data_IF_167737032607
#
_entry.id   IF_167737032607
#
_cell.length_a   1.000
_cell.length_b   1.000
_cell.length_c   1.000
_cell.angle_alpha   90.00
_cell.angle_beta   90.00
_cell.angle_gamma   90.00
#
_symmetry.space_group_name_H-M   'P 1'
#
loop_
_entity.id
_entity.type
_entity.pdbx_description
1 polymer ?
#
# COMPACT_ATOMS: atom_id res chain seq x y z
N UNK A 1 -62.83 3.05 12.07
CA UNK A 1 -62.40 3.33 11.25
C UNK A 1 -60.59 2.99 11.19
N UNK A 2 -59.87 3.01 10.32
CA UNK A 2 -59.05 2.09 10.50
C UNK A 2 -57.55 2.79 11.07
N UNK A 3 -56.78 1.52 11.08
CA UNK A 3 -55.21 1.66 11.84
C UNK A 3 -54.23 2.39 10.40
N UNK A 4 -54.50 3.29 10.05
CA UNK A 4 -53.78 4.06 8.94
C UNK A 4 -52.19 4.01 9.81
N UNK A 5 -51.87 4.75 10.59
CA UNK A 5 -50.91 5.13 11.12
C UNK A 5 -49.64 4.06 11.20
N UNK A 6 -49.54 2.66 11.24
CA UNK A 6 -48.70 1.50 11.76
C UNK A 6 -47.98 1.52 10.22
N UNK A 7 -48.58 1.55 9.31
CA UNK A 7 -48.42 1.30 7.75
C UNK A 7 -48.06 2.25 7.23
N UNK A 8 -47.36 3.46 7.54
CA UNK A 8 -46.85 4.43 7.08
C UNK A 8 -45.63 4.81 7.69
N UNK A 9 -45.60 4.28 8.48
CA UNK A 9 -43.50 3.92 9.41
C UNK A 9 -43.06 3.07 8.70
N UNK A 10 -43.53 1.64 8.46
CA UNK A 10 -42.76 1.01 7.24
C UNK A 10 -42.20 1.22 5.68
N UNK A 11 -43.22 2.11 5.22
CA UNK A 11 -42.97 2.60 3.78
C UNK A 11 -41.46 3.22 3.75
N UNK A 12 -41.07 3.89 4.69
CA UNK A 12 -39.99 4.62 4.95
C UNK A 12 -38.88 3.86 5.08
N UNK A 13 -38.80 2.41 5.59
CA UNK A 13 -37.23 2.63 5.97
C UNK A 13 -36.81 1.14 5.00
N UNK A 14 -38.25 1.02 4.26
CA UNK A 14 -38.27 -0.12 2.92
C UNK A 14 -37.07 0.69 1.56
N UNK A 15 -37.57 2.50 1.94
CA UNK A 15 -36.56 2.98 0.86
C UNK A 15 -35.38 3.28 1.50
N UNK A 16 -34.68 3.18 2.61
CA UNK A 16 -33.40 3.69 2.50
C UNK A 16 -32.35 2.54 2.43
N UNK A 17 -32.90 1.16 2.16
CA UNK A 17 -32.16 -0.23 2.22
C UNK A 17 -31.30 0.08 0.67
N UNK A 18 -31.05 0.49 -0.23
CA UNK A 18 -30.23 0.77 -1.58
C UNK A 18 -28.87 1.75 -1.30
N UNK A 19 -29.28 2.45 0.32
CA UNK A 19 -28.11 3.58 -0.15
C UNK A 19 -26.83 3.28 1.01
N UNK A 20 -27.04 1.75 1.44
CA UNK A 20 -26.03 0.87 2.27
C UNK A 20 -25.04 -0.10 1.38
N UNK A 21 -25.42 -0.41 0.36
CA UNK A 21 -24.92 -1.34 -0.51
C UNK A 21 -23.43 -0.17 -1.39
N UNK A 22 -23.84 1.56 -1.28
CA UNK A 22 -22.58 1.55 -2.49
C UNK A 22 -21.24 2.35 -1.28
N UNK A 23 -21.59 2.10 -0.31
CA UNK A 23 -20.04 2.08 1.02
C UNK A 23 -19.01 1.45 0.94
N UNK A 24 -18.87 0.16 0.37
CA UNK A 24 -17.31 -0.68 -0.07
C UNK A 24 -16.66 -0.21 -0.86
N UNK A 25 -17.03 0.63 -1.43
CA UNK A 25 -15.50 0.87 -2.68
C UNK A 25 -15.00 2.56 -2.56
N UNK A 26 -15.06 3.04 -1.05
CA UNK A 26 -15.10 4.50 -1.02
C UNK A 26 -13.50 4.62 -0.61
N UNK A 27 -12.51 3.38 -0.64
CA UNK A 27 -11.73 3.53 -0.31
C UNK A 27 -10.16 3.56 -1.41
N UNK A 28 -9.10 4.79 -1.42
CA UNK A 28 -8.18 4.26 -2.60
C UNK A 28 -7.62 3.25 -2.04
N UNK A 29 -7.40 2.59 -3.41
CA UNK A 29 -6.27 1.58 -3.10
C UNK A 29 -4.83 2.16 -3.91
N UNK A 30 -3.82 1.17 -3.42
CA UNK A 30 -2.60 1.53 -4.01
C UNK A 30 -2.24 0.91 -5.81
N UNK A 31 -1.78 1.76 -6.79
CA UNK A 31 -1.30 0.68 -8.14
C UNK A 31 -0.48 0.05 -7.61
N UNK A 32 -0.92 -1.62 -7.24
CA UNK A 32 0.52 -2.79 -7.22
C UNK A 32 0.37 -3.30 -8.45
N UNK A 33 1.44 -3.91 -8.65
CA UNK A 33 2.37 -4.60 -10.01
C UNK A 33 3.20 -5.02 -9.29
N UNK A 34 3.64 -6.75 -10.06
CA UNK A 34 3.70 -7.31 -9.33
C UNK A 34 4.35 -8.62 -10.93
N UNK A 35 5.31 -8.00 -11.42
CA UNK A 35 5.56 -8.00 -12.91
C UNK A 35 6.23 -9.91 -12.76
N UNK A 36 6.63 -10.11 -11.60
CA UNK A 36 7.73 -11.71 -11.00
C UNK A 36 6.11 -12.48 -10.32
N UNK A 37 5.58 -13.25 -10.86
CA UNK A 37 4.56 -14.02 -9.85
C UNK A 37 5.38 -15.43 -9.08
N UNK A 38 5.15 -15.44 -7.97
CA UNK A 38 5.74 -16.20 -7.00
C UNK A 38 5.63 -16.05 -5.85
N UNK A 39 6.11 -16.76 -4.88
CA UNK A 39 6.17 -16.40 -3.40
C UNK A 39 7.82 -15.48 -3.40
N UNK A 40 7.94 -14.50 -2.65
CA UNK A 40 8.75 -13.62 -2.35
C UNK A 40 9.46 -13.91 -1.02
N UNK A 41 9.31 -12.55 -0.67
CA UNK A 41 10.09 -13.15 1.02
C UNK A 41 9.12 -13.92 1.94
N UNK A 42 8.07 -13.29 1.89
CA UNK A 42 6.93 -13.99 2.85
C UNK A 42 5.39 -13.69 1.81
N UNK A 43 4.34 -14.28 2.48
CA UNK A 43 3.02 -13.78 2.11
C UNK A 43 2.78 -12.36 2.34
N UNK A 44 1.67 -12.19 1.37
CA UNK A 44 1.63 -10.53 0.83
C UNK A 44 0.50 -10.08 1.91
N UNK A 45 -0.17 -10.72 3.18
CA UNK A 45 -0.57 -10.37 4.61
C UNK A 45 0.95 -10.30 5.72
N UNK A 46 1.12 -10.91 5.74
CA UNK A 46 2.56 -10.50 6.25
C UNK A 46 3.37 -9.51 6.12
N UNK A 47 3.64 -9.43 4.42
CA UNK A 47 4.30 -7.80 4.45
C UNK A 47 3.23 -6.93 4.55
N UNK A 48 1.80 -6.90 4.33
CA UNK A 48 1.47 -5.71 4.84
C UNK A 48 1.40 -5.12 5.93
N UNK A 49 1.52 -6.20 7.27
CA UNK A 49 1.57 -6.14 8.77
C UNK A 49 2.93 -5.75 8.86
N UNK A 50 3.77 -6.12 8.93
CA UNK A 50 4.91 -6.18 9.21
C UNK A 50 5.95 -6.17 8.68
N UNK A 51 6.02 -5.70 7.44
CA UNK A 51 6.89 -5.07 6.34
C UNK A 51 8.11 -3.13 7.35
N UNK A 52 7.63 -2.80 7.78
CA UNK A 52 8.05 -1.48 7.90
C UNK A 52 9.35 -1.93 9.12
N UNK A 53 8.55 -2.99 10.17
CA UNK A 53 9.30 -3.83 11.45
C UNK A 53 10.23 -4.20 10.46
N UNK A 54 10.46 -5.23 9.80
CA UNK A 54 10.96 -5.99 9.05
C UNK A 54 12.31 -5.12 8.20
N UNK A 55 12.16 -4.10 7.78
CA UNK A 55 12.58 -3.07 6.70
C UNK A 55 13.44 -2.47 8.16
N UNK A 56 13.27 -2.14 9.61
CA UNK A 56 14.12 -1.16 10.48
C UNK A 56 14.97 -1.89 11.19
N UNK A 57 14.52 -2.97 10.99
CA UNK A 57 15.47 -4.18 11.85
C UNK A 57 16.58 -4.14 10.79
N UNK A 58 16.07 -4.56 9.51
CA UNK A 58 17.23 -5.29 8.85
C UNK A 58 18.33 -3.98 8.59
N UNK A 59 17.47 -2.73 8.19
CA UNK A 59 18.90 -1.48 8.00
C UNK A 59 19.47 -0.77 9.59
N UNK A 60 19.15 -1.49 10.38
CA UNK A 60 19.75 -1.33 11.81
C UNK A 60 20.82 -2.18 11.68
N UNK A 61 20.93 -3.67 11.35
CA UNK A 61 21.90 -5.04 11.27
C UNK A 61 22.82 -4.33 10.21
N UNK A 62 21.89 -4.23 9.26
CA UNK A 62 22.85 -4.04 8.19
C UNK A 62 24.20 -2.56 8.27
N UNK A 63 23.47 -1.43 8.85
CA UNK A 63 24.12 0.10 8.81
C UNK A 63 24.44 0.28 10.08
N UNK A 64 24.36 -0.34 11.30
CA UNK A 64 24.69 -0.16 12.30
C UNK A 64 25.66 -0.89 13.19
N UNK A 65 25.56 -2.21 12.66
CA UNK A 65 26.05 -3.81 13.24
C UNK A 65 26.64 -4.67 12.08
N UNK A 66 26.73 -4.16 10.88
CA UNK A 66 27.50 -4.38 9.56
C UNK A 66 27.16 -5.68 9.23
N UNK A 67 25.81 -6.48 10.00
CA UNK A 67 25.27 -7.93 9.44
C UNK A 67 24.86 -7.68 8.09
N UNK A 68 24.65 -8.53 7.28
CA UNK A 68 24.52 -8.48 5.90
C UNK A 68 23.58 -10.36 5.22
N UNK A 69 22.37 -10.43 5.89
CA UNK A 69 22.02 -11.62 5.66
C UNK A 69 21.43 -11.27 4.61
N UNK A 70 20.85 -12.47 3.90
CA UNK A 70 20.44 -12.55 2.62
C UNK A 70 18.72 -12.22 2.44
N UNK A 71 17.69 -13.34 3.71
CA UNK A 71 16.29 -12.92 4.00
C UNK A 71 16.14 -11.42 4.43
N UNK A 72 14.95 -10.85 3.82
CA UNK A 72 14.54 -9.68 4.04
C UNK A 72 15.43 -8.46 4.06
N UNK A 73 16.61 -8.59 3.05
CA UNK A 73 18.07 -7.82 2.50
C UNK A 73 16.90 -6.83 1.29
N UNK A 74 17.27 -5.88 1.23
CA UNK A 74 16.60 -4.58 0.58
C UNK A 74 16.80 -5.16 -0.83
N UNK A 75 17.90 -5.55 -1.24
CA UNK A 75 18.54 -5.98 -2.53
C UNK A 75 17.46 -7.27 -3.16
N UNK A 76 16.58 -8.22 -1.84
CA UNK A 76 16.23 -9.29 -2.65
C UNK A 76 14.36 -9.04 -2.26
N UNK A 77 13.92 -7.65 -2.03
CA UNK A 77 12.78 -7.10 -2.03
C UNK A 77 12.77 -6.60 -3.43
N UNK A 78 14.00 -5.54 -3.96
CA UNK A 78 13.66 -4.84 -5.21
C UNK A 78 13.75 -6.18 -6.26
N UNK A 79 14.38 -7.48 -6.27
CA UNK A 79 14.47 -8.22 -6.89
C UNK A 79 13.36 -8.80 -7.69
N UNK A 80 12.51 -9.27 -6.66
CA UNK A 80 10.71 -9.11 -6.77
C UNK A 80 9.85 -7.89 -7.21
N UNK A 81 10.52 -6.92 -6.49
CA UNK A 81 9.85 -5.63 -6.96
C UNK A 81 10.04 -4.50 -8.10
N UNK A 82 10.88 -4.58 -8.43
CA UNK A 82 11.69 -3.73 -9.60
C UNK A 82 10.79 -4.05 -10.71
N UNK A 83 10.14 -2.77 -11.51
CA UNK A 83 8.98 -3.34 -12.87
C UNK A 83 9.83 -4.36 -13.96
N UNK A 84 9.57 -4.97 -14.55
CA UNK A 84 10.26 -6.06 -15.37
C UNK A 84 11.49 -4.68 -16.61
N UNK A 85 10.23 -4.10 -17.23
CA UNK A 85 10.61 -2.97 -18.19
C UNK A 85 11.67 -1.33 -17.39
N UNK A 86 11.06 -1.35 -16.17
CA UNK A 86 11.90 -0.54 -15.62
C UNK A 86 13.21 -0.65 -14.68
N UNK A 87 13.49 -1.66 -14.52
CA UNK A 87 14.34 -2.40 -13.54
C UNK A 87 14.24 -1.43 -12.24
N UNK A 88 13.04 -0.41 -12.04
CA UNK A 88 12.73 0.61 -10.65
C UNK A 88 11.31 0.18 -9.69
N UNK A 89 11.88 0.40 -8.92
CA UNK A 89 10.50 0.24 -7.47
C UNK A 89 10.22 1.64 -7.31
N UNK A 90 10.52 2.42 -7.91
CA UNK A 90 10.51 3.63 -7.59
C UNK A 90 9.46 4.63 -9.85
N UNK A 91 9.23 5.72 -9.29
CA UNK A 91 8.62 5.94 -10.84
C UNK A 91 7.08 6.08 -10.89
N UNK A 92 6.33 5.97 -12.36
CA UNK A 92 5.01 6.24 -12.44
C UNK A 92 4.35 4.79 -12.55
N UNK A 93 4.04 4.18 -11.67
CA UNK A 93 3.61 2.64 -11.40
C UNK A 93 4.43 2.12 -10.80
N UNK A 94 5.24 3.03 -10.17
CA UNK A 94 6.52 1.68 -9.24
C UNK A 94 6.07 1.05 -7.58
N UNK A 95 6.35 0.19 -7.41
CA UNK A 95 5.43 -0.60 -6.31
C UNK A 95 5.50 0.08 -5.95
N UNK A 96 7.04 0.68 -5.24
CA UNK A 96 7.60 0.97 -3.83
C UNK A 96 6.79 2.09 -3.82
N UNK A 97 7.16 2.91 -4.48
CA UNK A 97 6.30 4.25 -4.65
C UNK A 97 4.88 4.21 -4.42
N UNK A 98 4.41 3.37 -5.40
CA UNK A 98 2.93 4.02 -5.09
C UNK A 98 2.14 3.15 -3.91
N UNK A 99 2.55 2.32 -3.41
CA UNK A 99 2.03 2.05 -1.56
C UNK A 99 2.42 2.96 -0.70
N UNK A 100 3.69 3.42 -1.27
CA UNK A 100 3.80 4.82 0.05
C UNK A 100 3.07 5.75 -0.58
N UNK A 101 2.51 6.27 -1.58
CA UNK A 101 1.87 7.29 -1.49
C UNK A 101 0.53 7.14 -0.99
N UNK A 102 0.47 5.81 -1.40
CA UNK A 102 -1.23 5.69 -0.70
C UNK A 102 -1.05 5.69 0.35
N UNK A 103 -0.13 5.16 1.56
CA UNK A 103 0.26 4.94 3.02
C UNK A 103 0.58 6.57 3.25
N UNK A 104 1.28 7.25 2.91
CA UNK A 104 1.46 8.87 3.48
C UNK A 104 2.94 8.66 4.01
N UNK A 105 3.68 7.58 3.76
CA UNK A 105 4.70 7.44 3.93
C UNK A 105 6.07 7.64 3.05
N UNK A 106 6.47 8.45 3.83
CA UNK A 106 8.05 8.92 2.90
C UNK A 106 9.09 7.53 3.01
N UNK A 107 9.76 7.69 1.42
CA UNK A 107 11.00 6.33 1.04
C UNK A 107 12.17 7.42 1.46
N UNK A 108 13.14 6.91 2.52
CA UNK A 108 14.19 7.53 2.51
C UNK A 108 15.12 6.15 2.49
N UNK A 109 17.01 6.30 2.10
CA UNK A 109 17.65 6.96 2.69
C UNK A 109 17.78 8.14 1.82
N UNK A 110 17.25 8.59 0.57
CA UNK A 110 16.83 10.36 0.23
C UNK A 110 16.16 9.99 -0.99
N UNK A 111 15.11 9.11 -0.54
CA UNK A 111 13.91 8.78 -1.96
C UNK A 111 14.34 7.65 -2.92
N UNK A 112 14.99 6.58 -2.10
CA UNK A 112 15.81 5.78 -2.59
C UNK A 112 17.19 5.94 -3.40
N UNK A 113 17.41 7.07 -3.26
CA UNK A 113 19.29 7.96 -3.60
C UNK A 113 19.13 8.17 -5.41
N UNK A 114 18.77 9.07 -5.70
CA UNK A 114 18.56 9.78 -6.65
C UNK A 114 19.33 11.08 -7.45
N UNK A 115 19.21 10.91 -8.86
CA UNK A 115 19.75 12.24 -9.46
C UNK A 115 18.95 12.32 -10.82
N UNK A 116 17.63 12.24 -10.90
CA UNK A 116 16.48 13.36 -9.88
C UNK A 116 15.10 12.42 -9.97
N UNK A 117 14.46 11.75 -9.86
CA UNK A 117 12.87 11.63 -9.42
C UNK A 117 12.07 12.69 -8.21
N UNK A 118 11.09 13.53 -9.00
CA UNK A 118 10.04 14.18 -8.28
C UNK A 118 8.85 14.46 -8.84
N UNK A 119 7.67 14.22 -8.60
CA UNK A 119 7.02 14.29 -7.12
C UNK A 119 6.11 13.71 -7.33
N UNK A 120 6.15 13.24 -5.93
CA UNK A 120 5.21 12.72 -4.66
C UNK A 120 4.30 13.67 -4.57
N UNK A 121 3.25 14.27 -4.44
CA UNK A 121 2.28 15.41 -3.74
C UNK A 121 2.49 15.33 -2.62
N UNK A 122 2.83 16.28 -1.72
CA UNK A 122 2.57 16.48 -0.55
C UNK A 122 3.37 17.42 0.46
N UNK A 123 4.72 17.86 -0.66
CA UNK A 123 5.40 18.74 0.40
C UNK A 123 4.51 20.39 -0.09
N UNK A 124 4.06 20.91 1.23
CA UNK A 124 3.81 22.17 1.47
C UNK A 124 4.82 23.11 0.77
N UNK A 125 4.60 24.21 0.32
CA UNK A 125 5.84 25.50 -0.40
C UNK A 125 6.63 25.30 0.95
#
# INVERSE_FOLDING_TARGET
MPPHGLLRFFACLLLALPALAFAAERTPKPFIVIDKPGQCVEAAEIMRREHPDMLKHQRDRTMREGIRTRKYSLKECVECHAGAKTASVIGEKGFCQSCHDYASVRLDCFGCHASKPKLASGAKP
#
